data_IF_043704370819
#
_entry.id   IF_043704370819
#
_cell.length_a   1.000
_cell.length_b   1.000
_cell.length_c   1.000
_cell.angle_alpha   90.00
_cell.angle_beta   90.00
_cell.angle_gamma   90.00
#
_symmetry.space_group_name_H-M   'P 1'
#
loop_
_entity.id
_entity.type
_entity.pdbx_description
1 polymer ?
#
# COMPACT_ATOMS: atom_id res chain seq x y z
N UNK A 1 -32.08 26.58 -0.02
CA UNK A 1 -30.84 26.22 0.96
C UNK A 1 -30.67 24.77 0.65
N UNK A 2 -31.57 23.88 0.19
CA UNK A 2 -31.75 22.20 -0.02
C UNK A 2 -31.50 21.95 -1.44
N UNK A 3 -31.25 23.13 -2.22
CA UNK A 3 -30.76 22.73 -4.03
C UNK A 3 -29.09 22.59 -3.45
N UNK A 4 -28.88 23.42 -2.49
CA UNK A 4 -27.43 23.07 -2.11
C UNK A 4 -27.39 22.18 -1.08
N UNK A 5 -27.44 21.61 -0.45
CA UNK A 5 -27.68 20.62 -0.01
C UNK A 5 -27.41 19.08 -0.89
N UNK A 6 -28.37 19.22 -2.12
CA UNK A 6 -27.92 17.88 -3.35
C UNK A 6 -26.71 18.21 -4.02
N UNK A 7 -26.47 19.21 -3.89
CA UNK A 7 -25.17 19.84 -4.94
C UNK A 7 -23.92 19.37 -3.89
N UNK A 8 -24.12 19.68 -2.63
CA UNK A 8 -22.85 19.17 -1.83
C UNK A 8 -22.70 17.82 -1.84
N UNK A 9 -23.77 17.06 -2.04
CA UNK A 9 -24.04 15.35 -2.13
C UNK A 9 -23.29 15.20 -3.30
N UNK A 10 -23.23 15.61 -4.51
CA UNK A 10 -22.57 15.37 -5.60
C UNK A 10 -21.14 15.77 -5.21
N UNK A 11 -20.83 16.92 -5.00
CA UNK A 11 -19.53 17.22 -4.57
C UNK A 11 -18.38 16.27 -3.88
N UNK A 12 -19.46 15.58 -2.61
CA UNK A 12 -19.09 14.81 -1.73
C UNK A 12 -18.87 13.33 -2.73
N UNK A 13 -19.61 13.07 -3.78
CA UNK A 13 -19.40 12.03 -4.43
C UNK A 13 -18.36 11.85 -5.78
N UNK A 14 -18.03 13.20 -6.42
CA UNK A 14 -17.03 13.53 -7.14
C UNK A 14 -15.63 13.84 -6.20
N UNK A 15 -15.16 14.00 -5.29
CA UNK A 15 -14.37 13.57 -3.66
C UNK A 15 -13.92 12.57 -3.76
N UNK A 16 -15.33 11.62 -3.46
CA UNK A 16 -14.64 10.21 -3.24
C UNK A 16 -14.29 9.45 -5.05
N UNK A 17 -14.46 9.98 -5.69
CA UNK A 17 -13.99 9.42 -7.01
C UNK A 17 -12.62 9.96 -7.12
N UNK A 18 -12.02 10.79 -6.79
CA UNK A 18 -10.78 11.39 -6.72
C UNK A 18 -10.07 10.89 -5.98
N UNK A 19 -10.37 10.79 -4.65
CA UNK A 19 -9.54 9.88 -3.70
C UNK A 19 -9.55 8.60 -3.95
N UNK A 20 -10.65 7.85 -4.79
CA UNK A 20 -10.45 6.19 -5.28
C UNK A 20 -9.39 6.04 -6.35
N UNK A 21 -9.52 7.22 -7.39
CA UNK A 21 -8.28 7.57 -8.30
C UNK A 21 -7.19 7.42 -7.51
N UNK A 22 -6.80 8.28 -7.02
CA UNK A 22 -5.56 8.49 -6.01
C UNK A 22 -4.74 6.97 -5.63
N UNK A 23 -5.89 6.70 -5.19
CA UNK A 23 -5.68 4.88 -4.40
C UNK A 23 -5.18 4.30 -5.26
N UNK A 24 -6.05 4.16 -6.75
CA UNK A 24 -5.63 3.38 -7.78
C UNK A 24 -4.24 3.91 -8.72
N UNK A 25 -3.99 4.69 -8.47
CA UNK A 25 -2.06 5.31 -8.60
C UNK A 25 -0.97 4.48 -7.92
N UNK A 26 -1.83 5.53 -6.66
CA UNK A 26 -0.71 4.49 -5.62
C UNK A 26 -0.73 2.63 -5.31
N UNK A 27 -1.59 2.30 -5.73
CA UNK A 27 -1.73 0.94 -6.11
C UNK A 27 -0.57 -0.01 -6.87
N UNK A 28 -0.94 0.98 -8.33
CA UNK A 28 0.12 1.02 -9.31
C UNK A 28 1.72 1.00 -9.08
N UNK A 29 2.09 1.97 -8.19
CA UNK A 29 2.88 2.77 -7.72
C UNK A 29 3.70 1.44 -6.44
N UNK A 30 2.99 0.86 -5.51
CA UNK A 30 2.94 0.10 -5.17
C UNK A 30 3.43 -1.33 -5.81
N UNK A 31 2.60 -1.53 -6.92
CA UNK A 31 2.98 -2.85 -7.66
C UNK A 31 4.25 -2.71 -8.28
N UNK A 32 4.33 -1.55 -9.12
CA UNK A 32 6.05 -1.29 -9.43
C UNK A 32 6.95 -1.26 -8.42
N UNK A 33 7.02 -0.81 -7.27
CA UNK A 33 7.88 -1.03 -6.41
C UNK A 33 8.39 -2.57 -5.56
N UNK A 34 7.16 -2.87 -5.77
CA UNK A 34 7.33 -4.20 -5.42
C UNK A 34 7.84 -5.73 -6.17
N UNK A 35 7.86 -5.14 -7.45
CA UNK A 35 8.92 -5.50 -8.58
C UNK A 35 10.30 -5.21 -8.47
N UNK A 36 10.44 -3.93 -8.20
CA UNK A 36 11.70 -3.45 -8.09
C UNK A 36 12.85 -4.79 -6.97
N UNK A 37 13.87 -4.68 -7.58
CA UNK A 37 14.69 -5.50 -7.15
C UNK A 37 15.56 -4.40 -5.96
N UNK A 38 15.19 -3.38 -5.61
CA UNK A 38 16.07 -2.01 -4.97
C UNK A 38 15.02 -1.58 -3.65
N UNK A 39 13.74 -1.94 -3.85
CA UNK A 39 12.95 -1.49 -3.23
C UNK A 39 13.88 -1.40 -1.49
N UNK A 40 13.15 -0.02 -0.95
CA UNK A 40 13.68 -0.04 0.03
C UNK A 40 12.27 0.06 1.02
N UNK A 41 12.89 -0.53 2.75
CA UNK A 41 11.85 -0.52 3.54
C UNK A 41 10.73 1.18 3.33
N UNK A 42 12.02 2.24 3.75
CA UNK A 42 11.20 3.32 3.50
C UNK A 42 10.35 4.05 2.18
N UNK A 43 11.02 3.03 1.71
CA UNK A 43 9.64 4.13 0.06
C UNK A 43 8.39 2.92 0.04
N UNK A 44 8.22 1.67 0.62
CA UNK A 44 7.37 0.60 0.92
C UNK A 44 6.57 2.07 2.04
N UNK A 45 6.93 1.52 2.96
CA UNK A 45 6.28 2.64 4.25
C UNK A 45 5.75 3.80 3.47
N UNK A 46 6.46 4.96 2.79
CA UNK A 46 5.63 6.33 2.04
C UNK A 46 4.43 5.65 1.59
N UNK A 47 4.80 4.63 0.59
CA UNK A 47 3.16 4.37 -0.30
C UNK A 47 1.70 3.94 0.74
N UNK A 48 2.61 2.46 1.67
CA UNK A 48 1.15 2.41 2.68
C UNK A 48 0.62 3.86 3.34
N UNK A 49 1.73 4.44 4.32
CA UNK A 49 1.05 5.68 4.95
C UNK A 49 -0.05 6.76 3.92
N UNK A 50 0.65 6.83 2.82
CA UNK A 50 -0.16 7.22 1.63
C UNK A 50 -1.30 6.67 1.28
N UNK A 51 -1.81 5.75 1.41
CA UNK A 51 -2.92 4.89 1.45
C UNK A 51 -3.63 4.95 2.30
N UNK A 52 -3.00 4.66 3.34
CA UNK A 52 -3.77 4.75 5.03
C UNK A 52 -4.51 6.33 5.13
N UNK A 53 -3.91 7.11 4.57
CA UNK A 53 -4.44 8.82 4.44
C UNK A 53 -5.82 8.94 3.33
N UNK A 54 -6.03 8.15 2.69
CA UNK A 54 -7.04 8.22 1.73
C UNK A 54 -8.04 7.33 1.91
N UNK A 55 -7.75 6.32 3.04
CA UNK A 55 -9.02 5.33 3.43
C UNK A 55 -9.86 6.22 4.22
N UNK A 56 -8.58 7.29 5.37
CA UNK A 56 -9.01 7.82 5.92
C UNK A 56 -10.04 9.25 5.83
N UNK A 57 -9.76 9.67 4.84
CA UNK A 57 -10.20 10.49 3.91
C UNK A 57 -11.76 10.33 3.10
N UNK A 58 -11.56 8.70 2.41
CA UNK A 58 -12.87 8.02 1.97
C UNK A 58 -13.79 8.07 3.14
N UNK A 59 -13.37 7.21 4.42
CA UNK A 59 -14.38 6.89 5.32
C UNK A 59 -14.95 8.38 5.95
N UNK A 60 -13.89 9.31 6.08
CA UNK A 60 -14.47 10.77 6.34
C UNK A 60 -16.01 11.32 5.35
N UNK A 61 -15.71 10.85 3.89
CA UNK A 61 -16.11 11.89 2.66
C UNK A 61 -17.43 10.52 3.08
N UNK A 62 -17.88 9.38 3.17
CA UNK A 62 -18.32 8.08 3.72
C UNK A 62 -19.52 8.87 4.53
N UNK A 63 -18.96 8.81 5.90
CA UNK A 63 -19.46 9.32 6.75
C UNK A 63 -20.59 10.85 6.96
N UNK A 64 -19.92 11.60 6.06
CA UNK A 64 -20.69 13.18 6.04
C UNK A 64 -21.57 12.73 4.98
N UNK A 65 -21.25 12.07 3.73
CA UNK A 65 -22.67 11.65 3.00
C UNK A 65 -23.61 11.21 3.13
N UNK A 66 -23.46 10.37 4.18
CA UNK A 66 -24.70 9.88 4.75
C UNK A 66 -25.48 9.80 5.27
N UNK A 67 -24.78 11.31 6.68
CA UNK A 67 -25.38 12.04 7.68
C UNK A 67 -26.36 12.71 6.16
N UNK A 68 -25.91 13.59 5.33
CA UNK A 68 -26.49 14.35 4.43
C UNK A 68 -27.49 13.45 3.25
N UNK A 69 -27.41 12.90 3.25
CA UNK A 69 -28.67 11.91 2.59
C UNK A 69 -29.61 11.30 3.46
N UNK A 70 -29.55 11.04 4.62
CA UNK A 70 -30.45 10.71 5.78
C UNK A 70 -31.55 12.20 6.11
N UNK A 71 -30.40 13.18 5.56
CA UNK A 71 -32.02 14.21 5.91
C UNK A 71 -32.52 14.70 5.02
N UNK A 72 -31.51 14.68 3.51
CA UNK A 72 -32.42 15.13 2.72
C UNK A 72 -33.30 14.12 1.35
N UNK A 73 -33.42 12.79 1.94
CA UNK A 73 -33.55 11.50 1.60
C UNK A 73 -35.42 11.60 1.44
N UNK A 74 -36.17 12.17 2.29
CA UNK A 74 -37.51 12.62 2.10
C UNK A 74 -38.08 13.66 1.18
N UNK A 75 -37.05 14.96 0.92
CA UNK A 75 -37.10 15.94 -0.04
C UNK A 75 -36.83 15.30 -1.44
N UNK A 76 -36.00 14.65 -1.95
CA UNK A 76 -35.32 13.64 -2.85
C UNK A 76 -36.42 12.57 -3.32
N UNK A 77 -37.16 11.85 -2.48
CA UNK A 77 -38.57 11.17 -2.62
C UNK A 77 -39.76 11.62 -2.73
N UNK A 78 -40.33 13.06 -2.56
CA UNK A 78 -41.27 14.23 -2.33
C UNK A 78 -41.29 14.85 -3.62
N UNK A 79 -39.95 15.06 -4.30
CA UNK A 79 -39.71 15.70 -5.26
C UNK A 79 -38.98 15.25 -6.33
N UNK A 80 -38.93 13.96 -6.55
CA UNK A 80 -38.07 13.30 -7.57
C UNK A 80 -38.20 14.07 -8.44
N UNK A 81 -39.37 14.23 -9.36
CA UNK A 81 -39.12 15.32 -10.85
C UNK A 81 -38.52 16.47 -10.98
N UNK A 82 -38.59 17.61 -9.83
CA UNK A 82 -37.57 18.29 -9.86
C UNK A 82 -36.16 18.24 -9.70
N UNK A 83 -35.61 16.91 -8.89
CA UNK A 83 -34.36 16.70 -8.64
C UNK A 83 -33.89 15.66 -9.82
N UNK A 84 -34.35 15.03 -10.52
CA UNK A 84 -34.31 14.30 -11.65
C UNK A 84 -32.84 13.84 -12.31
N UNK A 85 -32.20 14.91 -12.66
CA UNK A 85 -31.05 15.25 -13.18
C UNK A 85 -30.14 15.08 -11.88
N UNK A 86 -30.07 15.48 -11.10
CA UNK A 86 -29.13 15.39 -9.89
C UNK A 86 -29.17 14.20 -9.40
N UNK A 87 -30.29 13.22 -8.93
CA UNK A 87 -30.05 11.79 -8.65
C UNK A 87 -29.62 11.24 -9.84
N UNK A 88 -29.89 11.30 -11.11
CA UNK A 88 -28.81 10.78 -12.04
C UNK A 88 -27.29 11.11 -12.14
N UNK A 89 -27.29 12.11 -11.81
CA UNK A 89 -26.21 12.11 -11.68
C UNK A 89 -25.21 11.85 -10.70
N UNK A 90 -25.96 11.67 -9.44
CA UNK A 90 -25.28 11.32 -8.57
C UNK A 90 -25.26 9.44 -8.38
N UNK A 91 -26.42 8.93 -9.14
CA UNK A 91 -26.07 7.29 -9.53
C UNK A 91 -25.10 6.94 -10.38
N UNK A 92 -24.56 7.96 -11.44
CA UNK A 92 -23.62 7.98 -12.32
C UNK A 92 -22.05 7.50 -11.20
N UNK A 93 -22.30 8.75 -10.35
CA UNK A 93 -20.96 8.93 -9.57
C UNK A 93 -20.68 7.30 -8.94
N UNK A 94 -21.88 6.96 -7.79
CA UNK A 94 -22.07 5.67 -7.35
C UNK A 94 -21.75 4.66 -8.19
N UNK A 95 -21.88 4.63 -9.43
CA UNK A 95 -21.41 3.33 -10.56
C UNK A 95 -19.99 3.54 -10.66
N UNK A 96 -19.26 4.99 -10.85
CA UNK A 96 -18.50 4.94 -11.23
C UNK A 96 -17.41 4.76 -9.73
N UNK A 97 -17.63 5.09 -8.45
CA UNK A 97 -17.31 4.71 -7.10
C UNK A 97 -17.27 2.81 -7.06
N UNK A 98 -18.04 2.21 -7.50
CA UNK A 98 -18.07 0.81 -7.17
C UNK A 98 -17.32 0.36 -8.11
N UNK A 99 -17.10 0.76 -9.64
CA UNK A 99 -16.30 0.63 -10.54
C UNK A 99 -14.66 0.44 -10.03
N UNK A 100 -14.38 1.60 -9.77
CA UNK A 100 -13.01 1.74 -8.70
C UNK A 100 -13.08 1.18 -7.34
N UNK A 101 -13.79 0.73 -6.63
CA UNK A 101 -13.23 -0.33 -5.54
C UNK A 101 -13.48 -0.93 -5.98
N UNK A 102 -13.75 -2.12 -6.51
CA UNK A 102 -13.40 -3.55 -7.39
C UNK A 102 -12.11 -3.70 -8.14
N UNK A 103 -11.55 -2.11 -8.85
CA UNK A 103 -10.31 -2.27 -9.38
C UNK A 103 -9.54 -2.62 -8.31
N UNK A 104 -9.56 -1.56 -7.52
CA UNK A 104 -8.84 -1.37 -6.15
C UNK A 104 -8.55 -2.88 -5.33
N UNK A 105 -9.73 -3.38 -5.07
CA UNK A 105 -10.03 -4.67 -4.36
C UNK A 105 -9.50 -6.27 -5.46
N UNK A 106 -9.44 -5.84 -6.65
CA UNK A 106 -8.19 -6.87 -7.52
C UNK A 106 -6.51 -5.85 -7.65
N UNK A 107 -6.11 -5.03 -7.80
CA UNK A 107 -5.03 -4.34 -7.46
C UNK A 107 -4.54 -4.81 -6.14
N UNK A 108 -4.96 -4.56 -4.98
CA UNK A 108 -4.07 -5.02 -3.37
C UNK A 108 -4.12 -6.48 -3.27
N UNK A 109 -5.49 -7.29 -4.16
CA UNK A 109 -5.13 -8.47 -3.94
C UNK A 109 -3.61 -9.00 -4.36
N UNK A 110 -3.39 -8.64 -5.79
CA UNK A 110 -2.33 -8.80 -6.45
C UNK A 110 -0.94 -8.49 -6.01
N UNK A 111 -1.09 -6.85 -5.15
CA UNK A 111 0.06 -6.68 -4.59
C UNK A 111 0.22 -7.15 -3.22
N UNK A 112 -0.82 -7.54 -2.27
CA UNK A 112 -0.71 -8.77 -1.20
C UNK A 112 0.39 -10.02 -1.74
N UNK A 113 0.02 -10.26 -2.52
CA UNK A 113 0.60 -11.57 -3.40
C UNK A 113 2.01 -11.36 -3.33
N UNK A 114 2.24 -10.27 -4.32
CA UNK A 114 3.68 -9.95 -4.32
C UNK A 114 4.30 -9.36 -2.83
N UNK A 115 4.15 -8.74 -1.97
CA UNK A 115 4.00 -8.71 -0.81
C UNK A 115 4.91 -9.67 -0.31
N UNK A 116 3.86 -10.10 0.16
CA UNK A 116 4.16 -12.03 0.36
C UNK A 116 5.60 -12.21 -0.03
N UNK A 117 5.30 -12.72 -1.41
CA UNK A 117 6.55 -13.34 -2.14
C UNK A 117 8.30 -12.42 -1.79
N UNK A 118 7.91 -11.43 -1.92
CA UNK A 118 9.17 -10.36 -1.22
C UNK A 118 9.68 -10.53 -0.60
N UNK A 119 8.20 -10.73 0.74
CA UNK A 119 8.90 -10.88 2.41
C UNK A 119 9.43 -12.32 2.43
N UNK A 120 8.84 -13.43 1.34
CA UNK A 120 9.60 -14.46 1.27
C UNK A 120 11.45 -14.80 1.07
N UNK A 121 11.66 -14.03 -0.11
CA UNK A 121 12.51 -13.88 -0.78
C UNK A 121 13.70 -13.18 0.62
N UNK A 122 13.45 -11.88 1.39
CA UNK A 122 14.30 -11.40 2.06
C UNK A 122 14.59 -12.28 3.35
N UNK A 123 13.56 -12.62 3.69
CA UNK A 123 13.69 -14.07 4.74
C UNK A 123 14.47 -15.01 4.49
N UNK A 124 14.90 -15.83 3.39
CA UNK A 124 15.59 -16.36 2.51
C UNK A 124 16.85 -15.79 2.40
N UNK A 125 16.78 -14.32 2.21
CA UNK A 125 18.35 -13.99 1.60
C UNK A 125 18.78 -14.10 3.05
N UNK A 126 18.13 -13.34 4.07
CA UNK A 126 18.56 -13.10 5.47
C UNK A 126 19.35 -14.71 5.89
N UNK A 127 18.88 -15.23 5.71
CA UNK A 127 18.85 -16.77 6.77
C UNK A 127 19.95 -16.87 5.89
N UNK A 128 20.04 -17.27 4.17
CA UNK A 128 21.78 -17.36 3.84
C UNK A 128 22.82 -16.70 4.08
N UNK A 129 22.56 -15.16 3.90
CA UNK A 129 23.57 -14.31 4.91
C UNK A 129 23.73 -14.70 5.88
N UNK A 130 22.86 -15.35 7.27
CA UNK A 130 23.13 -16.00 8.45
C UNK A 130 24.20 -17.15 8.15
N UNK A 131 23.92 -18.35 7.39
CA UNK A 131 24.55 -19.42 6.69
C UNK A 131 26.12 -19.41 6.45
N UNK A 132 26.03 -18.32 5.46
CA UNK A 132 27.31 -17.71 5.23
C UNK A 132 28.28 -17.20 6.07
N UNK A 133 27.60 -16.28 6.77
CA UNK A 133 28.47 -15.66 7.78
C UNK A 133 29.50 -16.83 8.92
N UNK A 134 28.52 -17.97 9.54
CA UNK A 134 28.81 -18.84 10.15
C UNK A 134 29.46 -19.48 9.48
N UNK A 135 29.25 -20.14 8.22
CA UNK A 135 30.09 -20.76 7.21
C UNK A 135 31.97 -20.56 6.88
N UNK A 136 31.69 -18.79 6.88
CA UNK A 136 33.12 -18.26 6.91
C UNK A 136 33.93 -17.84 8.16
N UNK A 137 33.09 -17.69 9.32
CA UNK A 137 33.13 -17.56 10.60
C UNK A 137 34.01 -18.86 11.18
N UNK A 138 33.07 -20.33 10.94
CA UNK A 138 33.88 -21.53 11.11
C UNK A 138 35.28 -21.58 10.18
N UNK A 139 35.25 -21.41 9.03
CA UNK A 139 36.27 -21.88 7.74
C UNK A 139 37.31 -20.64 8.53
N UNK A 140 37.35 -19.58 9.23
CA UNK A 140 38.35 -18.92 9.51
C UNK A 140 39.02 -19.51 11.11
N UNK A 141 37.75 -20.14 11.48
CA UNK A 141 38.37 -20.63 12.93
C UNK A 141 38.71 -22.28 12.63
N UNK A 142 38.52 -22.80 11.84
CA UNK A 142 39.63 -24.14 11.35
C UNK A 142 40.75 -23.44 10.38
N UNK A 143 41.38 -22.55 9.52
CA UNK A 143 42.34 -22.10 9.34
C UNK A 143 43.05 -21.52 10.22
N UNK A 144 42.65 -21.14 11.17
CA UNK A 144 43.64 -20.20 12.09
C UNK A 144 44.33 -21.33 13.74
N UNK A 145 43.14 -22.88 13.58
CA UNK A 145 43.18 -23.83 14.33
C UNK A 145 43.88 -25.10 14.11
N UNK A 146 44.90 -25.08 12.54
CA UNK A 146 46.05 -25.31 11.92
C UNK A 146 47.28 -24.55 12.18
N UNK A 147 47.81 -25.14 13.00
CA UNK A 147 49.02 -24.76 13.14
C UNK A 147 49.79 -24.13 12.10
N UNK A 148 50.38 -23.08 12.46
CA UNK A 148 51.54 -22.46 12.43
C UNK A 148 52.45 -22.07 13.27
N UNK A 149 53.46 -23.78 13.48
CA UNK A 149 54.55 -23.65 14.06
C UNK A 149 55.61 -22.71 13.34
N UNK A 150 55.64 -21.75 14.56
CA UNK A 150 56.84 -21.29 13.93
C UNK A 150 57.94 -21.76 13.30
N UNK A 151 59.12 -22.08 12.34
CA UNK A 151 59.78 -22.69 12.24
C UNK A 151 60.93 -22.14 13.62
N UNK A 152 61.29 -22.69 14.44
CA UNK A 152 62.60 -22.55 14.85
C UNK A 152 64.15 -22.56 14.10
N UNK A 153 64.38 -21.35 13.53
CA UNK A 153 65.54 -21.04 13.18
C UNK A 153 66.68 -20.99 14.56
N UNK A 154 66.92 -21.77 14.91
CA UNK A 154 68.79 -22.31 15.27
C UNK A 154 69.53 -20.95 14.96
N UNK A 155 69.62 -20.02 15.54
CA UNK A 155 71.07 -19.20 15.18
C UNK A 155 72.12 -19.31 16.44
N UNK A 156 72.98 -20.51 16.28
CA UNK A 156 73.72 -20.48 16.95
C UNK A 156 74.96 -19.83 16.63
N UNK A 157 75.89 -18.99 17.49
CA UNK A 157 76.82 -18.38 17.20
C UNK A 157 76.97 -16.73 17.57
N UNK A 158 77.39 -16.03 18.11
CA UNK A 158 78.76 -16.22 18.69
C UNK A 158 78.67 -15.47 19.97
#
# INVERSE_FOLDING_TARGET
>A
MEQTYIDIMIQSLEKKEQVLDRIIELDIKQKNQLEDPQLTPDDFDEVVEAKSRLIDQLNNLDSGFEKLFERTKEELNGHKEDYKEQIRTMQEHIRSITDKSVKIQSQEARNKDLMTLKFASIKKQAREVRVGTQAASRYYKSMSGTGYMEPQFMDNKK
#
